data_IF_503494113696
#
_entry.id   IF_503494113696
#
_cell.length_a   1.000
_cell.length_b   1.000
_cell.length_c   1.000
_cell.angle_alpha   90.00
_cell.angle_beta   90.00
_cell.angle_gamma   90.00
#
_symmetry.space_group_name_H-M   'P 1'
#
loop_
_entity.id
_entity.type
_entity.pdbx_description
1 polymer ?
#
# COMPACT_ATOMS: atom_id res chain seq x y z
N UNK A 1 -0.39 36.49 12.01
CA UNK A 1 0.93 36.23 11.59
C UNK A 1 1.74 34.75 11.90
N UNK A 2 1.69 34.76 13.73
CA UNK A 2 2.57 34.02 14.39
C UNK A 2 1.69 32.48 14.62
N UNK A 3 0.08 32.26 14.04
CA UNK A 3 -0.19 30.68 14.16
C UNK A 3 0.15 30.33 12.69
N UNK A 4 -0.49 30.74 11.52
CA UNK A 4 -0.09 30.39 10.47
C UNK A 4 1.59 30.07 10.71
N UNK A 5 2.65 30.74 10.82
CA UNK A 5 3.90 30.29 10.67
C UNK A 5 4.19 28.69 12.04
N UNK A 6 3.33 29.06 12.89
CA UNK A 6 3.36 27.22 13.87
C UNK A 6 3.14 26.03 13.19
N UNK A 7 1.92 26.82 11.98
CA UNK A 7 1.37 25.38 11.39
C UNK A 7 2.80 24.86 10.21
N UNK A 8 3.29 26.23 9.51
CA UNK A 8 4.27 25.65 8.59
C UNK A 8 5.61 25.00 9.69
N UNK A 9 5.78 25.38 10.62
CA UNK A 9 6.69 24.22 11.43
C UNK A 9 6.80 23.49 12.17
N UNK A 10 5.25 23.16 11.98
CA UNK A 10 4.19 21.47 12.16
C UNK A 10 4.88 20.54 11.12
N UNK A 11 4.81 20.79 10.32
CA UNK A 11 5.82 20.36 8.34
C UNK A 11 7.00 19.91 8.82
N UNK A 12 7.61 18.56 8.78
CA UNK A 12 8.41 18.04 8.09
C UNK A 12 8.60 17.15 6.93
N UNK A 13 9.15 18.42 6.30
CA UNK A 13 9.36 17.92 4.81
C UNK A 13 10.81 16.78 4.53
N UNK A 14 10.07 15.70 4.27
CA UNK A 14 11.01 15.04 3.92
C UNK A 14 11.19 14.55 2.35
N UNK A 15 12.20 15.26 2.04
CA UNK A 15 12.32 15.15 0.57
C UNK A 15 11.82 16.51 -0.07
N UNK A 16 11.47 17.34 0.46
CA UNK A 16 10.84 18.60 0.26
C UNK A 16 9.47 18.85 -0.07
N UNK A 17 9.10 17.43 0.34
CA UNK A 17 7.48 17.70 0.56
C UNK A 17 6.61 17.33 2.25
N UNK A 18 5.80 18.31 2.73
CA UNK A 18 5.08 18.20 3.51
C UNK A 18 3.82 17.06 3.16
N UNK A 19 4.56 15.45 3.86
CA UNK A 19 3.74 14.72 4.62
C UNK A 19 3.33 14.10 5.45
N UNK A 20 3.94 14.37 6.77
CA UNK A 20 3.95 14.60 7.85
C UNK A 20 3.29 15.94 9.00
N UNK A 21 1.64 15.54 9.49
CA UNK A 21 1.67 16.52 10.43
C UNK A 21 2.20 16.13 11.67
N UNK A 22 2.89 17.26 12.24
CA UNK A 22 3.44 17.21 13.73
C UNK A 22 2.32 17.72 14.57
N UNK A 23 1.35 16.60 15.51
CA UNK A 23 0.61 17.23 17.11
C UNK A 23 1.17 16.66 18.07
N UNK A 24 2.74 17.54 18.22
CA UNK A 24 3.29 17.47 19.40
C UNK A 24 4.23 16.09 18.98
N UNK A 25 4.09 15.25 20.45
CA UNK A 25 5.11 14.45 20.38
C UNK A 25 4.45 13.15 19.28
N UNK A 26 3.16 12.94 18.86
CA UNK A 26 3.00 12.12 17.53
C UNK A 26 3.31 12.93 15.81
N UNK A 27 3.93 11.80 15.18
CA UNK A 27 3.66 12.33 13.67
C UNK A 27 2.56 11.30 12.77
N UNK A 28 1.50 12.41 12.56
CA UNK A 28 0.36 11.61 11.71
C UNK A 28 0.97 12.17 10.24
N UNK A 29 0.38 11.23 9.50
CA UNK A 29 0.59 10.89 8.03
C UNK A 29 -1.11 10.62 7.75
N UNK A 30 -1.57 12.40 6.89
CA UNK A 30 -3.43 12.28 6.31
C UNK A 30 -3.62 10.85 5.57
N UNK A 31 -2.60 10.67 4.39
CA UNK A 31 -2.69 9.64 3.99
C UNK A 31 -3.31 8.77 4.17
N UNK A 32 -2.74 7.76 5.39
CA UNK A 32 -2.70 6.83 6.08
C UNK A 32 -4.33 6.31 6.68
N UNK A 33 -5.01 8.14 6.99
CA UNK A 33 -6.39 8.08 7.71
C UNK A 33 -7.82 7.99 6.17
N UNK A 34 -6.51 8.61 4.68
CA UNK A 34 -7.50 8.87 3.38
C UNK A 34 -7.80 7.35 3.15
N UNK A 35 -6.78 6.18 3.39
CA UNK A 35 -7.12 5.24 2.80
C UNK A 35 -8.09 4.24 3.90
N UNK A 36 -8.13 4.49 4.81
CA UNK A 36 -9.14 3.66 5.23
C UNK A 36 -10.86 4.53 5.04
N UNK A 37 -10.67 6.34 5.33
CA UNK A 37 -12.02 6.51 4.66
C UNK A 37 -12.56 6.22 3.32
N UNK A 38 -11.38 6.01 2.38
CA UNK A 38 -12.14 5.45 1.06
C UNK A 38 -12.97 4.06 0.96
N UNK A 39 -12.03 3.31 1.94
CA UNK A 39 -12.56 1.79 2.09
C UNK A 39 -13.89 2.00 2.22
N UNK A 40 -14.07 2.99 3.55
CA UNK A 40 -15.32 2.44 4.25
C UNK A 40 -16.64 3.50 3.17
N UNK A 41 -15.96 4.55 3.04
CA UNK A 41 -16.47 5.30 1.73
C UNK A 41 -17.32 4.05 0.70
N UNK A 42 -16.46 3.65 -0.30
CA UNK A 42 -16.94 3.28 -1.52
C UNK A 42 -17.43 1.80 -0.94
N UNK A 43 -17.53 1.09 0.22
CA UNK A 43 -18.07 0.10 0.84
C UNK A 43 -19.59 0.82 1.02
N UNK A 44 -20.10 1.71 1.25
CA UNK A 44 -21.02 2.43 1.56
C UNK A 44 -21.93 2.69 -0.01
N UNK A 45 -20.81 3.41 -0.67
CA UNK A 45 -21.15 3.86 -2.12
C UNK A 45 -22.02 2.49 -2.79
N UNK A 46 -21.00 1.31 -2.86
CA UNK A 46 -21.08 0.45 -3.85
C UNK A 46 -22.41 0.07 -2.81
N UNK A 47 -22.85 -0.23 -1.99
CA UNK A 47 -23.86 -1.08 -0.97
C UNK A 47 -25.15 -0.35 -1.96
N UNK A 48 -25.12 0.89 -1.70
CA UNK A 48 -26.57 1.41 -2.22
C UNK A 48 -26.87 1.59 -3.81
N UNK A 49 -25.65 1.00 -4.65
CA UNK A 49 -26.00 0.91 -5.98
C UNK A 49 -25.96 -0.35 -6.53
N UNK A 50 -26.02 -1.63 -5.75
CA UNK A 50 -25.44 -2.89 -6.46
C UNK A 50 -26.24 -3.29 -7.86
N UNK A 51 -27.24 -3.17 -7.89
CA UNK A 51 -27.91 -3.59 -9.37
C UNK A 51 -27.61 -2.86 -10.73
N UNK A 52 -26.75 -1.02 -10.61
CA UNK A 52 -26.53 -0.52 -11.67
C UNK A 52 -24.78 -0.87 -12.00
N UNK A 53 -24.18 -1.44 -10.98
CA UNK A 53 -22.75 -2.22 -11.38
C UNK A 53 -22.14 -2.69 -12.72
N UNK A 54 -23.41 -3.39 -13.43
CA UNK A 54 -23.47 -4.13 -14.47
C UNK A 54 -23.22 -3.45 -15.42
N UNK A 55 -23.51 -1.89 -15.36
CA UNK A 55 -23.23 -0.94 -16.63
C UNK A 55 -21.70 0.01 -16.40
N UNK A 56 -20.89 -0.14 -17.66
CA UNK A 56 -19.29 0.30 -17.44
C UNK A 56 -19.64 2.24 -17.26
N UNK A 57 -21.11 2.86 -17.33
CA UNK A 57 -21.07 4.24 -16.79
C UNK A 57 -21.61 4.17 -15.34
N UNK A 58 -21.73 3.17 -14.43
CA UNK A 58 -21.67 3.47 -13.24
C UNK A 58 -20.65 3.14 -12.60
N UNK A 59 -19.58 2.25 -13.38
CA UNK A 59 -17.97 1.98 -12.62
C UNK A 59 -17.41 3.32 -12.62
N UNK A 60 -17.72 4.18 -14.14
CA UNK A 60 -16.79 5.32 -14.13
C UNK A 60 -17.36 6.82 -13.49
N UNK A 61 -18.88 6.79 -13.34
CA UNK A 61 -19.25 7.78 -12.44
C UNK A 61 -18.99 7.71 -10.70
N UNK A 62 -18.67 6.11 -10.22
CA UNK A 62 -17.97 5.97 -9.09
C UNK A 62 -16.65 6.72 -9.20
N UNK A 63 -15.63 6.28 -10.28
CA UNK A 63 -14.42 6.76 -10.34
C UNK A 63 -14.34 8.36 -10.58
N UNK A 64 -15.03 8.51 -11.08
CA UNK A 64 -15.18 10.63 -11.37
C UNK A 64 -15.63 11.29 -9.97
N UNK A 65 -16.25 10.53 -9.13
CA UNK A 65 -16.52 10.92 -7.51
C UNK A 65 -15.50 10.71 -6.88
N UNK A 66 -14.41 9.71 -7.09
CA UNK A 66 -13.32 9.33 -6.11
C UNK A 66 -12.30 10.91 -6.85
N UNK A 67 -12.05 10.88 -8.47
CA UNK A 67 -11.20 11.20 -8.87
C UNK A 67 -10.65 12.78 -8.25
N UNK A 68 -11.44 13.68 -7.47
CA UNK A 68 -10.89 14.68 -7.01
C UNK A 68 -10.26 14.47 -5.68
N UNK A 69 -10.53 13.30 -5.08
CA UNK A 69 -9.05 12.59 -4.07
C UNK A 69 -8.34 12.32 -4.53
N UNK A 70 -8.57 10.87 -5.63
CA UNK A 70 -7.00 10.58 -6.23
C UNK A 70 -5.75 11.70 -6.36
N UNK A 71 -6.80 12.87 -7.71
CA UNK A 71 -5.51 13.76 -8.28
C UNK A 71 -4.68 14.50 -6.94
N UNK A 72 -6.02 15.21 -5.82
CA UNK A 72 -5.17 15.62 -4.72
C UNK A 72 -4.24 14.77 -3.75
N UNK A 73 -4.09 13.26 -3.82
CA UNK A 73 -3.46 12.54 -3.54
C UNK A 73 -1.68 11.96 -4.18
N UNK A 74 -2.43 12.18 -5.57
CA UNK A 74 -1.31 12.12 -6.84
C UNK A 74 -0.55 13.01 -6.83
N UNK A 75 -1.05 14.02 -6.25
CA UNK A 75 0.08 15.11 -6.28
C UNK A 75 0.54 15.24 -5.27
N UNK A 76 0.58 15.05 -4.32
CA UNK A 76 1.07 14.49 -3.04
C UNK A 76 2.05 13.21 -2.98
N UNK A 77 1.85 12.14 -2.92
CA UNK A 77 2.09 11.14 -2.50
C UNK A 77 1.59 9.82 -3.82
N UNK A 78 2.15 10.21 -5.19
CA UNK A 78 1.46 9.23 -6.30
C UNK A 78 1.73 7.95 -5.56
N UNK A 79 2.58 6.83 -5.26
CA UNK A 79 2.52 5.45 -4.26
C UNK A 79 1.54 5.51 -4.21
N UNK A 80 0.87 6.69 -2.44
CA UNK A 80 -0.59 6.56 -2.33
C UNK A 80 -1.87 6.48 -3.26
N UNK A 81 -1.61 7.43 -4.10
CA UNK A 81 -2.98 7.28 -4.95
C UNK A 81 -2.93 5.94 -5.69
N UNK A 82 -1.90 5.07 -5.88
CA UNK A 82 -1.90 3.89 -6.94
C UNK A 82 -2.47 2.99 -5.79
N UNK A 83 -2.11 3.05 -4.98
CA UNK A 83 -2.74 1.88 -3.60
C UNK A 83 -4.07 2.49 -3.73
N UNK A 84 -5.05 4.08 -3.19
CA UNK A 84 -6.12 4.22 -3.37
C UNK A 84 -6.87 3.54 -4.54
N UNK A 85 -6.63 4.07 -5.68
CA UNK A 85 -6.68 3.35 -6.88
C UNK A 85 -6.93 2.08 -7.14
N UNK A 86 -6.00 1.09 -6.60
CA UNK A 86 -5.81 0.01 -6.88
C UNK A 86 -6.86 -0.77 -5.72
N UNK A 87 -6.95 -0.28 -4.44
CA UNK A 87 -8.21 -0.67 -3.42
C UNK A 87 -9.73 -0.24 -4.16
N UNK A 88 -9.88 0.93 -4.77
CA UNK A 88 -11.08 1.15 -5.55
C UNK A 88 -11.60 0.05 -6.73
N UNK A 89 -10.13 -0.19 -7.89
CA UNK A 89 -10.66 -1.49 -8.49
C UNK A 89 -10.94 -2.55 -8.21
N UNK A 90 -10.02 -2.64 -6.94
CA UNK A 90 -10.50 -4.44 -6.72
C UNK A 90 -11.91 -4.32 -6.00
N UNK A 91 -12.19 -3.61 -4.71
CA UNK A 91 -13.72 -3.58 -4.20
C UNK A 91 -14.68 -3.52 -5.31
N UNK A 92 -15.06 -2.70 -6.31
CA UNK A 92 -15.29 -2.68 -7.76
C UNK A 92 -15.78 -4.12 -8.76
N UNK A 93 -14.32 -4.49 -8.98
CA UNK A 93 -14.43 -5.86 -9.32
C UNK A 93 -14.88 -6.92 -8.83
N UNK A 94 -14.93 -6.67 -7.48
CA UNK A 94 -15.58 -7.71 -6.31
C UNK A 94 -17.49 -7.40 -6.58
N UNK A 95 -17.85 -5.96 -6.39
CA UNK A 95 -19.04 -5.89 -6.61
C UNK A 95 -19.44 -6.02 -7.99
N UNK A 96 -18.68 -5.89 -9.16
CA UNK A 96 -19.09 -6.46 -10.25
C UNK A 96 -19.50 -7.64 -11.11
N UNK A 97 -20.80 -7.84 -11.94
CA UNK A 97 -20.55 -9.13 -12.69
C UNK A 97 -20.11 -8.98 -14.03
N UNK A 98 -19.05 -7.77 -14.35
CA UNK A 98 -18.52 -7.94 -15.65
C UNK A 98 -17.16 -7.65 -15.34
N UNK A 99 -16.01 -8.80 -15.58
CA UNK A 99 -14.84 -8.77 -15.42
C UNK A 99 -13.91 -7.62 -16.50
N UNK A 100 -14.77 -7.87 -18.16
CA UNK A 100 -13.90 -7.36 -19.29
C UNK A 100 -14.07 -6.00 -19.08
N UNK A 101 -14.42 -5.19 -18.29
CA UNK A 101 -14.60 -3.41 -17.80
C UNK A 101 -13.59 -2.99 -16.92
N UNK A 102 -13.18 -4.38 -16.45
CA UNK A 102 -11.20 -3.77 -15.40
C UNK A 102 -10.94 -3.89 -15.88
N UNK A 103 -10.38 -4.87 -17.57
CA UNK A 103 -9.38 -4.35 -18.36
C UNK A 103 -9.08 -2.79 -19.00
N UNK A 104 -10.12 -2.35 -18.91
CA UNK A 104 -10.35 -0.90 -19.68
C UNK A 104 -9.54 0.00 -18.52
N UNK A 105 -10.45 -0.21 -17.41
CA UNK A 105 -9.99 0.48 -16.23
C UNK A 105 -8.37 0.55 -15.94
N UNK A 106 -8.25 -1.04 -15.81
CA UNK A 106 -6.83 -0.95 -15.69
C UNK A 106 -5.63 -0.73 -16.62
N UNK A 107 -5.69 -0.61 -17.44
CA UNK A 107 -5.25 0.16 -18.91
C UNK A 107 -5.45 1.55 -18.98
N UNK A 108 -6.36 2.19 -18.43
CA UNK A 108 -6.42 3.46 -18.30
C UNK A 108 -5.38 4.22 -17.08
N UNK A 109 -5.94 3.22 -15.91
CA UNK A 109 -4.86 3.42 -14.71
C UNK A 109 -2.94 3.54 -14.84
N UNK A 110 -2.90 2.15 -15.95
CA UNK A 110 -1.50 2.05 -16.15
C UNK A 110 -1.07 3.27 -16.99
N UNK A 111 -1.68 3.51 -17.91
CA UNK A 111 -1.48 4.43 -19.21
C UNK A 111 -1.40 6.08 -18.08
N UNK A 112 -2.44 6.38 -17.01
CA UNK A 112 -2.20 7.69 -16.37
C UNK A 112 -1.15 7.53 -15.33
N UNK A 113 -0.58 6.39 -15.07
CA UNK A 113 0.77 6.59 -13.79
C UNK A 113 1.59 6.76 -15.26
N UNK A 114 1.94 5.82 -15.95
CA UNK A 114 2.78 6.56 -17.19
C UNK A 114 3.16 7.80 -17.59
N UNK A 115 1.72 8.18 -18.17
CA UNK A 115 1.73 9.62 -18.25
C UNK A 115 2.27 10.83 -17.09
N UNK A 116 1.82 10.70 -16.50
CA UNK A 116 2.06 11.24 -14.80
C UNK A 116 3.56 10.51 -14.58
N UNK A 117 4.17 10.24 -14.58
CA UNK A 117 5.76 9.89 -14.21
C UNK A 117 6.24 10.76 -15.35
N UNK A 118 6.26 10.74 -16.66
CA UNK A 118 6.53 11.19 -17.56
C UNK A 118 7.09 12.67 -17.91
N UNK A 119 5.18 13.09 -17.13
CA UNK A 119 5.39 14.84 -17.30
C UNK A 119 5.98 15.18 -16.13
N UNK A 120 6.76 14.72 -14.88
CA UNK A 120 7.11 15.14 -13.55
C UNK A 120 8.61 14.93 -13.71
N UNK A 121 9.54 15.85 -14.32
CA UNK A 121 10.84 15.56 -14.27
C UNK A 121 11.63 15.59 -12.67
N UNK A 122 11.31 15.56 -11.74
CA UNK A 122 11.72 15.24 -10.24
C UNK A 122 11.47 13.58 -10.42
N UNK A 123 10.45 12.85 -11.05
CA UNK A 123 10.01 11.08 -10.82
C UNK A 123 11.15 10.65 -11.95
N UNK A 124 11.76 11.23 -13.09
CA UNK A 124 12.67 10.85 -14.12
C UNK A 124 13.88 10.24 -13.58
N UNK A 125 14.54 10.80 -12.14
CA UNK A 125 15.94 10.05 -11.09
C UNK A 125 15.42 8.80 -10.63
N UNK A 126 14.13 9.07 -10.64
CA UNK A 126 13.80 7.53 -9.77
C UNK A 126 13.56 6.45 -10.68
N UNK A 127 13.33 6.79 -11.70
CA UNK A 127 13.44 5.43 -13.15
C UNK A 127 14.50 5.36 -14.11
N UNK A 128 15.90 6.05 -13.63
CA UNK A 128 17.28 6.12 -13.70
C UNK A 128 17.55 5.46 -12.67
N UNK A 129 17.34 5.47 -11.54
CA UNK A 129 18.01 4.77 -10.20
C UNK A 129 17.43 3.31 -10.17
N UNK A 130 16.12 3.09 -10.93
CA UNK A 130 15.39 1.38 -11.13
C UNK A 130 16.05 1.01 -12.04
N UNK A 131 16.82 1.40 -13.53
CA UNK A 131 17.56 1.16 -14.55
C UNK A 131 18.56 0.93 -14.40
N UNK A 132 19.64 1.84 -13.74
CA UNK A 132 20.86 1.82 -13.63
C UNK A 132 21.56 1.96 -12.49
N UNK A 133 21.18 1.57 -11.51
CA UNK A 133 20.85 1.59 -9.94
C UNK A 133 22.55 2.43 -9.46
N UNK A 134 23.62 1.38 -10.29
CA UNK A 134 25.09 1.33 -10.13
C UNK A 134 25.93 3.02 -10.56
N UNK A 135 24.98 3.75 -11.47
CA UNK A 135 25.25 4.85 -12.02
C UNK A 135 24.54 5.74 -11.98
N UNK A 136 23.12 5.49 -11.23
CA UNK A 136 22.62 6.68 -9.99
C UNK A 136 23.07 7.47 -9.20
N UNK A 137 23.77 7.68 -8.85
CA UNK A 137 24.49 8.18 -7.37
C UNK A 137 23.47 7.89 -6.12
N UNK A 138 22.91 8.87 -5.52
CA UNK A 138 22.27 8.84 -3.91
C UNK A 138 20.99 8.19 -4.04
N UNK A 139 20.31 8.16 -5.42
CA UNK A 139 19.08 8.03 -6.00
C UNK A 139 19.16 6.12 -5.75
N UNK A 140 19.76 5.71 -6.42
CA UNK A 140 20.47 4.29 -6.84
C UNK A 140 21.01 3.35 -5.81
N UNK A 141 21.67 4.01 -4.70
CA UNK A 141 22.24 3.80 -3.45
C UNK A 141 22.10 2.59 -2.42
N UNK A 142 20.33 2.81 -2.44
CA UNK A 142 19.46 2.87 -1.31
C UNK A 142 19.24 1.18 -2.30
N UNK A 143 18.44 1.15 -3.14
CA UNK A 143 18.11 0.04 -4.68
C UNK A 143 19.55 -0.91 -4.18
N UNK A 144 20.58 -0.08 -4.60
CA UNK A 144 21.56 -1.61 -4.46
C UNK A 144 21.99 -2.00 -3.68
N UNK A 145 22.02 -1.50 -2.31
CA UNK A 145 22.44 -1.98 -1.01
C UNK A 145 21.46 -2.92 -0.40
N UNK A 146 19.75 -2.42 -0.72
CA UNK A 146 18.99 -3.46 -0.82
C UNK A 146 19.07 -4.79 -1.47
N UNK A 147 19.25 -4.94 -2.61
CA UNK A 147 20.29 -5.83 -3.77
C UNK A 147 21.05 -6.59 -3.00
N UNK A 148 22.01 -6.07 -2.40
CA UNK A 148 23.33 -6.41 -2.06
C UNK A 148 22.73 -7.50 -0.75
N UNK A 149 21.84 -6.68 0.25
CA UNK A 149 20.94 -7.68 1.34
C UNK A 149 20.69 -8.29 1.04
N UNK A 150 19.72 -8.92 0.13
CA UNK A 150 19.14 -9.68 -0.44
C UNK A 150 19.73 -11.02 -0.86
N UNK A 151 20.85 -10.59 -1.76
CA UNK A 151 21.58 -11.64 -2.63
C UNK A 151 22.47 -12.24 -1.30
N UNK A 152 22.81 -11.40 -0.07
CA UNK A 152 23.87 -12.14 1.32
C UNK A 152 23.24 -12.73 1.69
N UNK A 153 22.24 -12.64 2.07
CA UNK A 153 21.21 -13.77 2.66
C UNK A 153 21.09 -14.96 2.44
N UNK A 154 21.61 -15.49 1.28
CA UNK A 154 21.35 -16.60 0.73
C UNK A 154 20.10 -17.39 1.05
N UNK A 155 20.31 -18.93 1.63
CA UNK A 155 19.15 -19.57 1.70
C UNK A 155 18.49 -19.64 3.14
N UNK A 156 19.25 -19.67 4.01
CA UNK A 156 19.50 -19.36 5.88
C UNK A 156 19.15 -18.13 6.27
N UNK A 157 20.31 -17.09 5.97
CA UNK A 157 20.34 -15.85 5.84
C UNK A 157 21.63 -16.20 6.56
N UNK A 158 22.02 -15.06 7.40
CA UNK A 158 23.18 -14.40 8.50
C UNK A 158 23.19 -14.79 9.99
N UNK A 159 21.58 -15.29 10.22
CA UNK A 159 21.50 -15.22 11.54
C UNK A 159 20.78 -14.06 12.16
N UNK A 160 19.66 -13.77 12.95
CA UNK A 160 19.22 -12.95 13.92
C UNK A 160 20.21 -11.65 14.18
N UNK A 161 19.80 -10.54 13.71
CA UNK A 161 20.79 -9.39 14.14
C UNK A 161 21.59 -9.11 13.64
N UNK A 162 22.60 -10.50 13.17
CA UNK A 162 23.84 -10.04 11.85
C UNK A 162 23.89 -9.41 10.95
N UNK A 163 22.89 -8.61 10.59
CA UNK A 163 22.64 -7.90 9.16
C UNK A 163 23.87 -6.82 9.31
N UNK A 164 24.20 -7.07 8.18
CA UNK A 164 25.68 -5.23 7.97
C UNK A 164 24.77 -4.44 7.44
N UNK A 165 24.07 -4.75 6.50
CA UNK A 165 23.13 -3.78 6.16
C UNK A 165 22.48 -3.12 6.62
N UNK A 166 22.09 -3.32 7.71
CA UNK A 166 21.31 -2.69 8.95
C UNK A 166 21.96 -1.07 9.42
N UNK A 167 23.13 -1.62 9.54
CA UNK A 167 24.44 -0.93 10.44
C UNK A 167 24.59 0.67 9.53
N UNK A 168 23.59 1.14 9.05
CA UNK A 168 23.68 2.01 8.02
C UNK A 168 23.75 2.01 6.71
N UNK A 169 24.13 1.01 5.97
CA UNK A 169 24.75 0.73 4.52
C UNK A 169 23.06 0.91 3.73
N UNK A 170 22.09 0.87 4.29
CA UNK A 170 20.71 0.93 3.87
C UNK A 170 19.96 1.72 4.28
N UNK A 171 19.71 3.18 3.80
CA UNK A 171 18.77 3.95 4.35
C UNK A 171 17.30 3.25 4.41
N UNK A 172 16.55 3.74 5.21
CA UNK A 172 15.19 4.05 5.70
C UNK A 172 15.06 2.07 5.61
N UNK A 173 16.05 1.40 6.64
CA UNK A 173 16.37 -0.18 6.76
C UNK A 173 14.95 -0.62 7.23
N UNK A 174 14.92 -0.18 8.33
CA UNK A 174 13.53 -0.62 9.27
C UNK A 174 12.07 0.15 8.34
N UNK A 175 12.15 1.48 7.87
CA UNK A 175 10.76 1.15 6.98
C UNK A 175 10.50 0.81 5.74
N UNK A 176 10.78 0.91 4.72
CA UNK A 176 10.52 1.05 3.34
C UNK A 176 11.32 -0.72 2.97
N UNK A 177 12.60 -0.77 3.38
CA UNK A 177 13.21 -1.19 3.19
C UNK A 177 13.81 -2.57 4.33
N UNK A 178 12.63 -2.52 5.12
CA UNK A 178 13.18 -4.14 5.78
C UNK A 178 12.93 -5.41 5.84
N UNK A 179 12.35 -5.25 4.12
CA UNK A 179 12.27 -7.18 3.64
C UNK A 179 13.55 -7.49 2.99
N UNK A 180 14.47 -6.30 2.65
CA UNK A 180 15.86 -6.32 2.44
C UNK A 180 16.67 -7.04 3.32
N UNK A 181 16.20 -6.64 4.97
CA UNK A 181 16.92 -7.42 6.21
C UNK A 181 16.41 -8.40 6.72
N UNK A 182 15.39 -8.53 6.27
CA UNK A 182 15.01 -10.17 6.62
C UNK A 182 15.38 -10.95 5.89
N UNK A 183 15.33 -10.58 4.08
CA UNK A 183 16.25 -11.20 3.40
C UNK A 183 17.70 -11.54 4.04
N UNK A 184 18.41 -10.63 4.51
CA UNK A 184 19.60 -10.91 4.66
C UNK A 184 19.94 -11.83 6.02
N UNK A 185 18.94 -11.57 7.03
CA UNK A 185 19.39 -12.28 8.65
C UNK A 185 18.44 -13.27 8.21
N UNK A 186 17.32 -13.75 7.68
CA UNK A 186 17.08 -15.29 7.54
C UNK A 186 16.85 -16.05 6.41
N UNK A 187 17.53 -15.63 5.18
CA UNK A 187 17.62 -16.13 4.18
C UNK A 187 16.40 -15.61 3.15
N UNK A 188 16.26 -16.76 1.95
CA UNK A 188 15.58 -17.16 1.10
C UNK A 188 14.44 -17.99 2.31
N UNK A 189 14.43 -18.69 2.87
CA UNK A 189 13.76 -19.44 3.73
C UNK A 189 12.50 -18.50 4.93
N UNK A 190 12.79 -17.41 5.37
CA UNK A 190 12.55 -16.69 6.23
C UNK A 190 11.62 -15.46 5.48
N UNK A 191 12.24 -15.04 4.19
CA UNK A 191 11.23 -14.17 3.27
C UNK A 191 9.84 -14.85 2.61
N UNK A 192 10.40 -16.43 2.56
CA UNK A 192 9.14 -17.16 1.90
C UNK A 192 8.03 -17.44 3.06
N UNK A 193 8.76 -17.47 4.19
CA UNK A 193 7.62 -17.75 5.54
C UNK A 193 6.84 -16.51 5.76
N UNK A 194 7.44 -15.12 5.75
CA UNK A 194 6.65 -13.90 5.97
C UNK A 194 6.00 -13.80 4.68
N UNK A 195 6.24 -13.78 3.13
CA UNK A 195 5.07 -14.42 2.36
C UNK A 195 3.92 -15.12 2.62
N UNK A 196 4.34 -15.95 3.30
CA UNK A 196 3.39 -17.72 2.98
C UNK A 196 2.36 -16.89 4.57
N UNK A 197 2.94 -16.06 5.68
CA UNK A 197 2.17 -15.77 6.40
C UNK A 197 0.81 -14.82 6.25
N UNK A 198 1.59 -13.46 4.91
CA UNK A 198 0.83 -12.01 4.20
C UNK A 198 -0.13 -13.33 3.86
N UNK A 199 -0.10 -14.37 2.59
CA UNK A 199 -1.25 -15.26 2.25
C UNK A 199 -2.14 -15.56 2.90
N UNK A 200 -1.98 -16.55 4.25
CA UNK A 200 -2.48 -17.31 5.25
C UNK A 200 -3.73 -15.46 5.78
N UNK A 201 -2.82 -14.67 5.88
CA UNK A 201 -3.88 -13.30 6.40
C UNK A 201 -4.58 -12.89 5.38
N UNK A 202 -4.25 -13.03 4.03
CA UNK A 202 -5.43 -12.45 3.27
C UNK A 202 -6.27 -13.99 2.91
N UNK A 203 -6.06 -14.97 2.57
CA UNK A 203 -6.89 -15.91 2.66
C UNK A 203 -7.69 -16.24 3.75
N UNK A 204 -7.64 -15.48 4.55
CA UNK A 204 -8.93 -15.40 6.03
C UNK A 204 -9.49 -14.56 5.72
N UNK A 205 -9.07 -13.42 5.77
CA UNK A 205 -10.26 -12.03 5.18
C UNK A 205 -10.44 -12.55 3.95
N UNK A 206 -10.10 -13.29 3.07
CA UNK A 206 -11.38 -13.49 2.01
C UNK A 206 -12.50 -14.75 2.47
N UNK A 207 -12.15 -15.79 3.27
CA UNK A 207 -12.82 -16.51 3.90
C UNK A 207 -14.09 -15.38 4.83
N UNK A 208 -13.20 -14.66 5.11
CA UNK A 208 -14.65 -13.83 6.31
C UNK A 208 -15.51 -12.91 5.16
N UNK A 209 -14.79 -12.27 4.16
CA UNK A 209 -15.70 -11.22 2.83
C UNK A 209 -16.58 -12.23 2.32
N UNK A 210 -16.30 -13.28 2.11
CA UNK A 210 -17.30 -14.49 1.21
C UNK A 210 -18.23 -14.81 2.33
N UNK A 211 -18.10 -14.74 3.30
CA UNK A 211 -19.11 -15.72 4.49
C UNK A 211 -20.18 -13.98 5.33
N UNK A 212 -19.35 -12.77 4.89
CA UNK A 212 -20.00 -11.44 5.57
C UNK A 212 -21.85 -11.62 5.48
N UNK A 213 -22.50 -11.50 7.02
CA UNK A 213 -23.54 -11.37 6.62
C UNK A 213 -24.39 -10.16 5.41
N UNK A 214 -23.65 -9.06 5.40
CA UNK A 214 -24.03 -8.05 4.64
C UNK A 214 -23.26 -7.58 3.29
N UNK A 215 -23.74 -7.04 2.27
CA UNK A 215 -23.04 -6.64 1.42
C UNK A 215 -22.24 -5.37 1.50
N UNK A 216 -22.01 -4.45 2.63
CA UNK A 216 -21.01 -3.57 3.30
C UNK A 216 -19.92 -4.00 4.02
N UNK A 217 -20.37 -5.17 4.82
CA UNK A 217 -18.83 -6.23 5.59
C UNK A 217 -18.07 -6.97 4.59
N UNK A 218 -18.86 -7.30 3.73
CA UNK A 218 -18.12 -8.19 2.38
C UNK A 218 -17.10 -7.06 1.74
N UNK A 219 -17.66 -5.70 1.27
CA UNK A 219 -16.93 -4.95 0.59
C UNK A 219 -15.91 -4.50 1.26
N UNK A 220 -16.13 -4.01 2.85
CA UNK A 220 -15.20 -3.56 3.34
C UNK A 220 -13.96 -4.29 3.75
N UNK A 221 -14.63 -5.52 3.84
CA UNK A 221 -13.39 -6.47 4.29
C UNK A 221 -12.49 -6.57 3.34
N UNK A 222 -13.07 -6.91 1.95
CA UNK A 222 -12.56 -6.86 0.57
C UNK A 222 -11.72 -5.06 0.58
N UNK A 223 -12.15 -4.37 0.80
CA UNK A 223 -11.38 -2.83 0.70
C UNK A 223 -9.68 -3.23 1.72
N UNK A 224 -9.68 -3.63 3.00
CA UNK A 224 -9.09 -4.05 3.74
C UNK A 224 -7.90 -4.90 3.14
N UNK A 225 -8.55 -6.00 2.37
CA UNK A 225 -7.38 -6.85 2.30
C UNK A 225 -6.53 -6.28 1.12
N UNK A 226 -7.90 -6.17 -0.15
CA UNK A 226 -6.90 -4.78 -0.82
C UNK A 226 -6.32 -4.09 -0.83
N UNK A 227 -5.96 -3.44 0.20
CA UNK A 227 -4.99 -2.57 0.51
C UNK A 227 -3.91 -3.25 1.50
N UNK A 228 -3.94 -4.25 2.05
CA UNK A 228 -2.87 -4.91 2.80
C UNK A 228 -2.20 -5.70 1.31
N UNK A 229 -2.81 -6.24 0.90
CA UNK A 229 -2.13 -7.25 -0.26
C UNK A 229 -1.69 -6.08 -1.47
N UNK A 230 -2.03 -4.94 -1.78
CA UNK A 230 -1.41 -4.01 -2.59
C UNK A 230 -0.22 -3.48 -2.29
N UNK A 231 -0.57 -3.48 -0.47
CA UNK A 231 1.12 -2.76 -0.11
C UNK A 231 3.04 -3.40 0.06
N UNK A 232 1.57 -4.79 -0.07
CA UNK A 232 2.76 -6.12 0.24
C UNK A 232 3.27 -6.49 -0.89
N UNK A 233 2.61 -6.53 -2.01
CA UNK A 233 3.11 -6.50 -3.13
C UNK A 233 3.68 -5.71 -4.10
N UNK A 234 3.13 -4.52 -3.75
CA UNK A 234 4.27 -3.22 -3.87
C UNK A 234 5.65 -2.86 -3.75
N UNK A 235 5.86 -3.50 -2.30
CA UNK A 235 7.09 -3.14 -1.13
C UNK A 235 7.62 -4.17 -1.65
N UNK A 236 7.58 -5.70 -1.90
CA UNK A 236 8.16 -6.77 -2.19
C UNK A 236 8.83 -6.67 -3.53
N UNK A 237 7.92 -5.93 -4.50
CA UNK A 237 8.68 -5.20 -5.99
C UNK A 237 9.75 -4.50 -5.93
N UNK A 238 9.36 -3.25 -5.39
CA UNK A 238 10.14 -2.39 -5.12
C UNK A 238 11.49 -2.67 -4.84
N UNK A 239 11.69 -3.54 -3.06
CA UNK A 239 12.58 -3.91 -2.45
C UNK A 239 13.19 -5.23 -3.51
N UNK A 240 12.98 -5.98 -4.55
CA UNK A 240 13.86 -6.35 -5.64
C UNK A 240 14.05 -5.80 -6.80
N UNK A 241 13.63 -5.23 -6.86
CA UNK A 241 13.82 -3.97 -8.08
C UNK A 241 13.06 -4.11 -8.97
N UNK A 242 11.72 -5.03 -9.15
CA UNK A 242 10.98 -5.24 -10.17
C UNK A 242 10.28 -3.60 -10.57
N UNK A 243 10.05 -2.84 -9.73
CA UNK A 243 9.72 -1.39 -9.91
C UNK A 243 10.32 -0.35 -9.34
N UNK A 244 9.90 0.45 -9.93
CA UNK A 244 11.00 1.79 -9.25
C UNK A 244 10.33 2.02 -7.87
N UNK A 245 11.89 2.20 -6.91
CA UNK A 245 11.55 2.84 -5.45
C UNK A 245 10.13 3.62 -5.39
N UNK A 246 9.59 3.44 -4.45
CA UNK A 246 7.83 4.16 -4.44
C UNK A 246 8.02 4.85 -2.57
N UNK A 247 8.81 4.06 -1.82
CA UNK A 247 8.54 4.53 -0.46
C UNK A 247 7.37 3.95 0.25
N UNK A 248 6.91 2.54 -0.19
CA UNK A 248 5.77 2.12 0.10
C UNK A 248 6.24 1.04 1.18
N UNK A 249 5.68 1.32 2.86
CA UNK A 249 6.35 0.58 4.02
C UNK A 249 5.74 -0.79 3.46
N UNK A 250 6.26 -1.53 4.47
CA UNK A 250 5.41 -3.56 4.27
C UNK A 250 4.64 -3.28 5.70
N UNK A 251 3.25 -3.96 5.92
CA UNK A 251 2.05 -4.04 6.62
C UNK A 251 2.69 -4.42 7.75
N UNK A 252 2.59 -3.88 9.07
CA UNK A 252 2.30 -4.56 10.13
C UNK A 252 4.20 -4.94 10.49
N UNK A 253 5.21 -4.95 9.75
CA UNK A 253 6.59 -5.30 10.02
C UNK A 253 7.31 -4.19 9.87
N UNK A 254 6.96 -2.81 8.84
CA UNK A 254 7.57 -1.62 9.20
C UNK A 254 7.29 -1.01 10.47
N UNK A 255 8.35 -0.29 10.75
CA UNK A 255 8.71 0.84 11.65
C UNK A 255 7.73 2.16 11.35
N UNK A 256 6.71 2.12 11.56
CA UNK A 256 5.76 3.11 11.39
C UNK A 256 4.37 3.35 12.46
N UNK A 257 4.82 4.13 13.61
CA UNK A 257 3.83 4.17 14.42
C UNK A 257 2.47 4.64 13.88
N UNK A 258 2.19 5.70 13.15
CA UNK A 258 0.61 5.89 12.43
C UNK A 258 -0.01 4.61 11.93
N UNK A 259 0.54 4.16 10.64
CA UNK A 259 0.04 3.19 9.94
C UNK A 259 -0.60 1.82 10.22
N UNK A 260 0.43 1.37 11.74
CA UNK A 260 -0.01 0.49 12.31
C UNK A 260 -1.09 0.58 13.27
N UNK A 261 -1.11 2.02 13.99
CA UNK A 261 -2.44 2.32 14.44
C UNK A 261 -4.20 2.19 13.62
N UNK A 262 -3.58 2.51 12.44
CA UNK A 262 -4.74 2.57 11.00
C UNK A 262 -4.90 0.89 10.49
N UNK A 263 -3.43 0.13 10.21
CA UNK A 263 -3.87 -1.33 10.06
C UNK A 263 -4.94 -1.82 11.52
N UNK A 264 -4.46 -1.99 12.49
CA UNK A 264 -4.81 -2.43 13.86
C UNK A 264 -6.30 -2.09 13.50
N UNK A 265 -6.75 -0.24 13.13
CA UNK A 265 -8.40 -0.09 13.23
C UNK A 265 -9.13 -0.91 12.03
N UNK A 266 -8.15 -1.13 11.05
CA UNK A 266 -8.26 -2.02 10.06
C UNK A 266 -8.49 -3.31 10.07
N UNK A 267 -8.19 -3.61 10.71
CA UNK A 267 -8.01 -5.35 11.10
C UNK A 267 -8.95 -5.44 12.33
N UNK A 268 -9.74 -4.69 13.51
CA UNK A 268 -10.77 -4.65 14.12
C UNK A 268 -12.11 -4.39 13.44
N UNK A 269 -12.03 -3.87 11.87
CA UNK A 269 -13.42 -3.57 11.39
C UNK A 269 -13.63 -5.07 10.86
N UNK A 270 -12.64 -5.45 10.48
CA UNK A 270 -12.42 -6.95 9.42
C UNK A 270 -12.49 -7.86 10.95
N UNK A 271 -12.58 -8.01 12.11
CA UNK A 271 -13.15 -8.79 13.13
C UNK A 271 -14.33 -8.34 13.54
N UNK A 272 -14.93 -7.24 13.67
CA UNK A 272 -16.24 -7.04 13.69
C UNK A 272 -17.56 -7.26 12.83
N UNK A 273 -16.61 -7.36 11.91
CA UNK A 273 -17.69 -7.93 10.48
C UNK A 273 -17.24 -9.59 10.36
N UNK A 274 -16.33 -10.24 10.69
CA UNK A 274 -16.26 -11.61 11.21
C UNK A 274 -17.32 -11.94 12.75
N UNK A 275 -16.98 -10.95 13.55
CA UNK A 275 -18.41 -11.75 14.27
C UNK A 275 -19.50 -11.90 14.23
N UNK A 276 -20.03 -11.20 13.29
CA UNK A 276 -21.54 -10.95 12.65
C UNK A 276 -21.48 -12.45 12.12
N UNK A 277 -20.32 -13.54 11.47
CA UNK A 277 -20.90 -14.54 10.82
C UNK A 277 -21.39 -15.69 11.87
N UNK A 278 -22.44 -16.03 11.10
CA UNK A 278 -23.27 -17.20 11.61
C UNK A 278 -22.31 -18.24 10.97
N UNK A 279 -21.26 -19.29 12.05
CA UNK A 279 -21.41 -20.43 11.54
C UNK A 279 -22.37 -21.33 11.48
N UNK A 280 -23.22 -21.87 10.44
CA UNK A 280 -24.16 -22.48 10.27
C UNK A 280 -23.37 -23.81 10.93
N UNK A 281 -23.66 -24.76 12.30
CA UNK A 281 -23.34 -25.92 12.81
C UNK A 281 -23.14 -26.64 11.53
N UNK A 282 -22.32 -27.17 10.67
CA UNK A 282 -22.73 -28.24 10.01
C UNK A 282 -22.87 -29.26 11.04
N UNK A 283 -24.48 -29.94 10.37
CA UNK A 283 -24.74 -31.29 11.37
C UNK A 283 -25.07 -32.28 10.20
#
# INVERSE_FOLDING_TARGET
SSAASDVYKRQRSSHGQSRWLNLGPFSFQPSELAKLAVIIFLAMLIERIPKKLGNFSSIIKVMVIMFPLFAVIAYSNLSTAVIVFGIAVCMLFVASPKYKQFVIVGVGGVSFVVAFIMLASYRSGRVQAWLHPETAGDDGYQTLQGLYAIGSGKLFGKGLGESLQKMGNVPESQNDMIFTIICEELGLFGAICVILLYVLLLWRMMVIANNAKDLYGALLVTGIMSHIAIQVILNIAVVTNTIPNTGVILPFISYGGTSLVFLMMEMGLALSVSKGIRLESIE
#
